data_IF_631217475881
#
_entry.id   IF_631217475881
#
_cell.length_a   1.000
_cell.length_b   1.000
_cell.length_c   1.000
_cell.angle_alpha   90.00
_cell.angle_beta   90.00
_cell.angle_gamma   90.00
#
_symmetry.space_group_name_H-M   'P 1'
#
loop_
_entity.id
_entity.type
_entity.pdbx_description
1 polymer ?
#
# COMPACT_ATOMS: atom_id res chain seq x y z
N UNK A 1 38.65 -14.23 -17.86
CA UNK A 1 38.33 -13.98 -16.32
C UNK A 1 39.22 -13.05 -16.78
N UNK A 2 38.65 -11.51 -16.55
CA UNK A 2 39.09 -10.13 -16.17
C UNK A 2 38.01 -9.66 -15.07
N UNK A 3 39.26 -9.37 -14.06
CA UNK A 3 38.34 -8.60 -12.34
C UNK A 3 38.73 -6.92 -13.19
N UNK A 4 37.17 -6.40 -13.44
CA UNK A 4 37.13 -5.14 -13.31
C UNK A 4 37.11 -4.25 -11.50
N UNK A 5 38.39 -3.63 -11.28
CA UNK A 5 38.46 -3.28 -10.15
C UNK A 5 37.86 -1.31 -10.13
N UNK A 6 36.34 -1.11 -9.88
CA UNK A 6 36.11 0.42 -9.88
C UNK A 6 36.25 0.88 -8.28
N UNK A 7 36.65 1.71 -8.93
CA UNK A 7 37.42 2.99 -7.70
C UNK A 7 36.10 3.85 -7.04
N UNK A 8 35.92 3.29 -5.52
CA UNK A 8 35.34 4.23 -4.65
C UNK A 8 35.48 5.43 -4.14
N UNK A 9 34.86 6.40 -4.50
CA UNK A 9 35.68 7.84 -3.91
C UNK A 9 35.25 8.35 -2.50
N UNK A 10 36.39 8.32 -1.58
CA UNK A 10 36.23 8.40 -0.61
C UNK A 10 36.10 10.23 -0.19
N UNK A 11 35.19 10.41 0.71
CA UNK A 11 34.88 11.10 1.56
C UNK A 11 35.22 11.33 2.45
N UNK A 12 36.49 12.10 3.09
CA UNK A 12 37.04 12.29 4.25
C UNK A 12 37.36 13.69 4.60
N UNK A 13 36.36 14.31 5.61
CA UNK A 13 37.40 15.72 6.25
C UNK A 13 36.08 16.87 6.38
N UNK A 14 35.91 17.27 7.61
CA UNK A 14 36.68 17.29 9.29
C UNK A 14 36.02 18.51 10.13
N UNK A 15 35.52 18.40 11.33
CA UNK A 15 35.64 18.79 12.18
C UNK A 15 34.71 19.51 12.71
N UNK A 16 33.96 19.42 13.72
CA UNK A 16 34.36 20.19 15.26
C UNK A 16 34.52 21.63 15.27
N UNK A 17 33.70 22.51 15.82
CA UNK A 17 32.85 22.52 17.21
C UNK A 17 31.52 23.24 17.18
N UNK A 18 31.22 23.49 17.92
CA UNK A 18 30.73 24.54 19.09
C UNK A 18 29.98 23.96 19.82
N UNK A 19 30.09 24.11 21.25
CA UNK A 19 29.15 23.80 22.33
C UNK A 19 28.77 24.83 23.07
N UNK A 20 27.32 24.80 22.70
CA UNK A 20 26.20 25.61 23.47
C UNK A 20 25.16 24.96 24.47
N UNK A 21 25.95 24.92 26.00
CA UNK A 21 24.96 25.05 26.66
C UNK A 21 23.60 25.43 27.26
N UNK A 22 22.24 24.68 27.06
CA UNK A 22 21.35 24.99 27.29
C UNK A 22 20.67 24.06 28.81
N UNK A 23 20.53 25.15 29.82
CA UNK A 23 20.45 24.67 30.84
C UNK A 23 18.84 23.79 30.96
N UNK A 24 19.16 22.60 31.46
CA UNK A 24 17.51 21.64 32.02
C UNK A 24 16.82 22.42 32.76
N UNK A 25 15.43 22.39 32.61
CA UNK A 25 14.65 22.56 33.19
C UNK A 25 13.55 21.82 33.00
N UNK A 26 12.57 20.69 33.56
CA UNK A 26 11.80 19.94 33.49
C UNK A 26 10.43 20.69 33.00
N UNK A 27 9.85 19.79 32.25
CA UNK A 27 8.29 19.58 32.46
C UNK A 27 8.08 18.42 31.89
N UNK A 28 7.95 17.42 32.86
CA UNK A 28 6.94 16.12 32.41
C UNK A 28 5.22 16.62 32.93
N UNK A 29 4.81 15.47 32.11
CA UNK A 29 3.36 15.20 31.23
C UNK A 29 3.05 15.58 30.75
N UNK A 30 2.07 15.20 29.46
CA UNK A 30 1.69 13.56 29.78
C UNK A 30 1.82 13.11 28.48
N UNK A 31 1.81 11.92 28.44
CA UNK A 31 1.88 10.83 27.65
C UNK A 31 0.31 10.26 27.67
N UNK A 32 -1.01 11.00 27.40
CA UNK A 32 -2.01 10.26 27.54
C UNK A 32 -2.35 9.16 26.48
N UNK A 33 -2.15 7.83 27.05
CA UNK A 33 -2.06 6.79 26.02
C UNK A 33 -4.17 6.47 26.07
N UNK A 34 -3.85 6.52 24.53
CA UNK A 34 -5.35 6.17 24.15
C UNK A 34 -5.10 4.57 23.52
N UNK A 35 -4.75 3.61 24.53
CA UNK A 35 -4.77 2.37 24.38
C UNK A 35 -6.42 2.10 24.64
N UNK A 36 -7.42 2.35 23.60
CA UNK A 36 -8.99 2.00 23.46
C UNK A 36 -8.61 0.48 23.31
N UNK A 37 -8.76 -0.39 24.15
CA UNK A 37 -9.99 -1.70 24.66
C UNK A 37 -9.82 -2.27 23.93
N UNK A 38 -9.25 -3.68 23.68
CA UNK A 38 -9.53 -5.06 23.47
C UNK A 38 -9.99 -6.03 24.96
N UNK A 39 -10.66 -5.81 24.78
CA UNK A 39 -11.95 -6.49 25.63
C UNK A 39 -13.02 -7.10 24.89
N UNK A 40 -12.81 -8.49 24.55
CA UNK A 40 -14.18 -9.40 25.49
C UNK A 40 -15.28 -9.64 24.28
N UNK A 41 -14.84 -10.28 22.79
CA UNK A 41 -15.74 -11.04 22.11
C UNK A 41 -15.02 -12.51 22.53
N UNK A 42 -16.44 -13.41 23.40
CA UNK A 42 -16.68 -14.50 24.06
C UNK A 42 -15.88 -15.74 23.04
N UNK A 43 -15.15 -16.35 24.00
CA UNK A 43 -14.43 -17.81 22.94
C UNK A 43 -15.36 -18.53 23.94
N UNK A 44 -16.37 -18.96 22.84
CA UNK A 44 -17.36 -20.02 22.53
C UNK A 44 -16.43 -21.39 22.40
N UNK A 45 -16.21 -21.81 23.66
CA UNK A 45 -15.56 -23.33 23.63
C UNK A 45 -16.68 -24.08 23.62
N UNK A 46 -17.35 -24.57 22.05
CA UNK A 46 -18.11 -25.38 22.35
C UNK A 46 -17.13 -26.83 22.14
N UNK A 47 -17.63 -27.82 22.94
CA UNK A 47 -16.94 -29.23 23.06
C UNK A 47 -16.19 -29.55 21.95
N UNK A 48 -14.74 -30.35 21.92
CA UNK A 48 -14.43 -31.14 21.47
C UNK A 48 -15.71 -32.52 21.65
N UNK A 49 -16.14 -33.02 20.39
CA UNK A 49 -16.20 -33.94 20.65
C UNK A 49 -15.79 -35.01 19.67
N UNK A 50 -14.22 -35.62 19.96
CA UNK A 50 -13.73 -36.17 19.97
C UNK A 50 -14.44 -37.65 19.81
N UNK A 51 -15.07 -38.32 18.56
CA UNK A 51 -15.04 -39.76 18.25
C UNK A 51 -14.95 -39.80 17.04
N UNK A 52 -14.92 -40.96 15.99
CA UNK A 52 -13.56 -41.30 15.66
C UNK A 52 -13.91 -41.19 13.64
N UNK A 53 -13.09 -41.49 12.66
CA UNK A 53 -12.95 -42.36 12.02
C UNK A 53 -13.98 -42.54 10.84
N UNK A 54 -14.36 -41.31 9.88
CA UNK A 54 -15.76 -41.37 9.32
C UNK A 54 -14.73 -40.90 8.03
N UNK A 55 -13.72 -41.77 7.38
CA UNK A 55 -13.45 -41.27 6.15
C UNK A 55 -14.62 -41.82 5.10
N UNK A 56 -14.89 -40.38 4.34
CA UNK A 56 -15.60 -40.35 3.55
C UNK A 56 -14.50 -40.47 2.40
N UNK A 57 -15.09 -41.39 1.42
CA UNK A 57 -14.23 -41.68 0.36
C UNK A 57 -14.77 -41.19 -0.87
N UNK A 58 -14.83 -39.48 -0.93
CA UNK A 58 -14.54 -38.57 -1.85
C UNK A 58 -13.75 -37.37 -1.53
N UNK A 59 -12.32 -38.32 -1.46
CA UNK A 59 -11.15 -37.45 -1.56
C UNK A 59 -11.17 -36.74 -2.98
N UNK A 60 -11.82 -36.27 -3.66
CA UNK A 60 -11.77 -35.84 -5.32
C UNK A 60 -11.15 -34.57 -5.02
N UNK A 61 -10.13 -35.11 -6.16
CA UNK A 61 -9.05 -33.43 -6.01
C UNK A 61 -9.92 -32.65 -6.68
N UNK A 62 -10.05 -31.00 -5.98
CA UNK A 62 -11.01 -30.02 -6.15
C UNK A 62 -11.00 -30.14 -7.65
N UNK A 63 -12.14 -29.81 -8.17
CA UNK A 63 -12.74 -30.00 -9.75
C UNK A 63 -12.04 -28.85 -10.83
N UNK A 64 -11.55 -28.82 -11.42
CA UNK A 64 -10.98 -27.66 -12.12
C UNK A 64 -12.26 -26.36 -12.36
N UNK A 65 -11.98 -25.50 -12.25
CA UNK A 65 -13.25 -24.55 -12.68
C UNK A 65 -13.52 -24.67 -13.75
N UNK A 66 -15.16 -25.05 -13.87
CA UNK A 66 -15.94 -24.98 -15.32
C UNK A 66 -15.47 -23.39 -16.20
N UNK A 67 -15.41 -24.24 -17.52
CA UNK A 67 -15.13 -22.82 -18.43
C UNK A 67 -15.94 -21.80 -18.93
N UNK A 68 -17.03 -21.54 -18.25
CA UNK A 68 -18.26 -20.70 -17.48
C UNK A 68 -17.56 -20.02 -16.64
N UNK A 69 -16.85 -20.22 -15.80
CA UNK A 69 -16.91 -19.59 -14.85
C UNK A 69 -14.91 -19.03 -14.77
N UNK A 70 -14.27 -19.35 -16.19
CA UNK A 70 -12.85 -19.05 -16.12
C UNK A 70 -12.83 -17.28 -15.94
N UNK A 71 -13.66 -16.76 -16.41
CA UNK A 71 -13.49 -15.08 -16.00
C UNK A 71 -13.54 -14.71 -14.97
N UNK A 72 -14.34 -15.54 -14.24
CA UNK A 72 -14.76 -15.24 -12.59
C UNK A 72 -13.33 -15.61 -11.62
N UNK A 73 -13.05 -16.71 -12.04
CA UNK A 73 -11.40 -17.03 -11.60
C UNK A 73 -10.50 -16.45 -11.77
N UNK A 74 -10.31 -15.25 -13.04
CA UNK A 74 -8.87 -14.65 -13.44
C UNK A 74 -9.24 -13.33 -12.21
N UNK A 75 -10.89 -12.99 -12.31
CA UNK A 75 -10.78 -11.88 -11.58
C UNK A 75 -10.46 -12.06 -10.04
N UNK A 76 -10.77 -13.07 -9.14
CA UNK A 76 -10.31 -13.55 -8.14
C UNK A 76 -8.61 -13.83 -8.22
N UNK A 77 -8.23 -14.70 -9.03
CA UNK A 77 -6.72 -14.65 -8.91
C UNK A 77 -5.83 -12.90 -9.16
N UNK A 78 -6.42 -12.08 -10.11
CA UNK A 78 -6.07 -10.60 -10.39
C UNK A 78 -6.10 -10.33 -8.57
N UNK A 79 -7.66 -10.51 -7.98
CA UNK A 79 -7.20 -9.73 -6.32
C UNK A 79 -6.39 -10.13 -5.65
N UNK A 80 -6.49 -11.59 -5.83
CA UNK A 80 -5.28 -12.18 -5.06
C UNK A 80 -3.61 -11.77 -5.46
N UNK A 81 -3.23 -11.67 -6.61
CA UNK A 81 -2.10 -10.65 -6.75
C UNK A 81 -2.13 -9.49 -6.25
N UNK A 82 -2.96 -8.64 -6.07
CA UNK A 82 -3.08 -7.11 -5.78
C UNK A 82 -2.82 -7.45 -4.14
N UNK A 83 -3.43 -8.10 -3.54
CA UNK A 83 -3.45 -8.31 -2.12
C UNK A 83 -1.78 -8.85 -1.79
N UNK A 84 -0.99 -9.69 -2.63
CA UNK A 84 -0.06 -9.76 -2.45
C UNK A 84 1.22 -9.03 -2.38
N UNK A 85 0.97 -8.39 -3.37
CA UNK A 85 1.63 -7.19 -3.98
C UNK A 85 1.97 -6.01 -3.26
N UNK A 86 0.48 -6.21 -2.69
CA UNK A 86 0.21 -4.70 -1.62
C UNK A 86 0.80 -4.81 -0.60
N UNK A 87 1.01 -6.00 0.35
CA UNK A 87 1.66 -6.57 0.89
C UNK A 87 3.29 -6.30 1.50
N UNK A 88 3.51 -6.90 0.48
CA UNK A 88 5.21 -6.96 0.61
C UNK A 88 5.94 -6.61 -1.05
N UNK A 89 6.50 -5.38 -0.90
CA UNK A 89 6.80 -4.94 -2.10
C UNK A 89 8.17 -5.78 -1.95
N UNK A 90 8.90 -5.82 -1.06
CA UNK A 90 10.69 -6.14 -1.29
C UNK A 90 10.45 -7.70 -1.89
N UNK A 91 9.36 -8.34 -1.42
CA UNK A 91 9.57 -9.91 -1.88
C UNK A 91 8.79 -9.70 -3.56
N UNK A 92 8.26 -8.88 -3.83
CA UNK A 92 7.93 -8.80 -5.20
C UNK A 92 9.08 -8.11 -6.42
N UNK A 93 9.55 -6.91 -5.29
CA UNK A 93 11.50 -7.00 -5.49
C UNK A 93 11.99 -8.02 -6.49
N UNK A 94 12.10 -8.66 -5.63
CA UNK A 94 13.06 -9.87 -5.84
C UNK A 94 12.37 -10.78 -6.47
N UNK A 95 10.90 -10.94 -6.44
CA UNK A 95 10.46 -11.87 -7.89
C UNK A 95 10.39 -11.42 -8.90
N UNK A 96 10.25 -9.98 -9.40
CA UNK A 96 10.60 -9.52 -10.98
C UNK A 96 11.76 -9.52 -10.75
N UNK A 97 13.12 -9.13 -9.98
CA UNK A 97 14.50 -9.50 -10.45
C UNK A 97 14.96 -10.98 -10.85
N UNK A 98 14.26 -11.79 -10.31
CA UNK A 98 14.45 -13.21 -10.66
C UNK A 98 13.88 -13.50 -12.43
N UNK A 99 12.21 -13.04 -12.14
CA UNK A 99 12.03 -13.42 -13.54
C UNK A 99 12.32 -12.28 -14.61
N UNK A 100 13.03 -11.19 -14.10
CA UNK A 100 14.11 -10.65 -15.61
C UNK A 100 15.70 -11.56 -15.88
N UNK A 101 15.75 -12.24 -14.75
CA UNK A 101 17.75 -12.99 -14.57
C UNK A 101 16.86 -14.40 -15.74
N UNK A 102 15.42 -15.11 -15.36
CA UNK A 102 14.87 -15.67 -15.73
C UNK A 102 14.80 -15.79 -17.25
N UNK A 103 14.14 -14.76 -17.71
CA UNK A 103 13.53 -14.17 -18.66
C UNK A 103 14.83 -14.04 -19.97
N UNK A 104 15.97 -13.37 -19.28
CA UNK A 104 17.23 -12.63 -20.01
C UNK A 104 18.08 -14.35 -19.99
N UNK A 105 17.50 -15.37 -19.41
CA UNK A 105 18.00 -16.87 -19.84
C UNK A 105 17.52 -17.56 -21.03
N UNK A 106 15.91 -17.17 -21.04
CA UNK A 106 15.51 -18.20 -21.89
C UNK A 106 15.87 -17.62 -23.15
N UNK A 107 15.53 -15.53 -23.39
CA UNK A 107 15.51 -15.28 -24.72
C UNK A 107 17.48 -15.02 -25.28
N UNK A 108 17.85 -15.02 -26.17
CA UNK A 108 19.64 -14.83 -27.07
C UNK A 108 19.53 -13.78 -25.88
N UNK A 109 20.75 -13.80 -25.66
CA UNK A 109 21.70 -12.61 -24.66
C UNK A 109 21.98 -11.21 -25.45
N UNK A 110 21.48 -11.33 -26.69
CA UNK A 110 21.22 -9.72 -27.34
C UNK A 110 20.04 -8.88 -27.38
N UNK A 111 18.89 -10.00 -26.93
CA UNK A 111 17.70 -8.68 -26.16
C UNK A 111 17.85 -7.65 -24.80
N UNK A 112 17.54 -6.50 -25.19
CA UNK A 112 18.07 -5.34 -23.93
C UNK A 112 17.87 -5.77 -22.54
N UNK A 113 18.09 -5.56 -21.60
CA UNK A 113 17.40 -5.52 -20.53
C UNK A 113 16.26 -5.12 -20.27
N UNK A 114 15.50 -5.87 -20.44
CA UNK A 114 13.68 -5.47 -20.38
C UNK A 114 13.56 -4.26 -19.22
N UNK A 115 12.74 -3.46 -19.17
CA UNK A 115 11.92 -2.58 -18.43
C UNK A 115 11.80 -2.86 -17.53
N UNK A 116 12.08 -2.47 -16.02
CA UNK A 116 11.34 -3.18 -14.69
C UNK A 116 10.00 -3.12 -15.02
N UNK A 117 9.27 -2.02 -15.21
CA UNK A 117 7.89 -1.96 -15.64
C UNK A 117 7.40 -3.50 -16.40
N UNK A 118 7.98 -3.81 -17.58
CA UNK A 118 7.63 -5.15 -18.35
C UNK A 118 7.79 -6.30 -17.95
N UNK A 119 9.03 -5.83 -16.98
CA UNK A 119 8.71 -7.73 -16.21
C UNK A 119 7.97 -7.63 -15.19
N UNK A 120 7.69 -6.25 -14.27
CA UNK A 120 6.70 -6.69 -13.63
C UNK A 120 5.44 -6.94 -14.69
N UNK A 121 5.08 -6.42 -15.37
CA UNK A 121 3.84 -7.05 -15.91
C UNK A 121 3.93 -7.88 -16.58
N UNK A 122 5.15 -8.94 -16.92
CA UNK A 122 5.04 -10.40 -17.63
C UNK A 122 4.73 -11.03 -16.56
N UNK A 123 5.69 -11.01 -15.25
CA UNK A 123 4.91 -11.55 -13.55
C UNK A 123 4.39 -12.13 -13.52
N UNK A 124 3.13 -10.64 -13.39
CA UNK A 124 1.98 -10.40 -13.29
C UNK A 124 1.55 -11.61 -14.48
N UNK A 125 1.45 -11.34 -15.23
CA UNK A 125 0.53 -12.12 -16.59
C UNK A 125 0.90 -13.42 -16.18
N UNK A 126 2.17 -14.29 -15.85
CA UNK A 126 2.64 -15.33 -16.00
C UNK A 126 1.94 -16.15 -14.39
N UNK A 127 2.15 -15.24 -13.17
CA UNK A 127 1.20 -15.64 -11.98
C UNK A 127 -0.56 -15.76 -12.38
N UNK A 128 -0.63 -14.36 -12.97
CA UNK A 128 -2.11 -14.70 -13.03
C UNK A 128 -2.27 -15.93 -14.21
N UNK A 129 -1.84 -16.45 -15.23
CA UNK A 129 -2.00 -17.79 -15.92
C UNK A 129 -2.07 -18.92 -14.99
N UNK A 130 -0.66 -18.90 -14.18
CA UNK A 130 -0.53 -20.07 -12.94
C UNK A 130 -1.65 -20.05 -12.47
N UNK A 131 -2.40 -18.89 -11.46
CA UNK A 131 -3.39 -18.65 -10.59
C UNK A 131 -4.46 -18.95 -11.17
N UNK A 132 -4.65 -19.04 -12.61
CA UNK A 132 -6.30 -19.64 -13.11
C UNK A 132 -6.12 -20.43 -13.60
N UNK A 133 -5.16 -21.69 -13.58
CA UNK A 133 -4.95 -23.14 -13.81
C UNK A 133 -5.44 -23.82 -12.68
N UNK A 134 -4.81 -23.16 -11.25
CA UNK A 134 -4.66 -23.65 -10.01
C UNK A 134 -5.65 -23.29 -8.46
N UNK A 135 -6.70 -22.49 -9.69
CA UNK A 135 -7.76 -21.95 -8.58
C UNK A 135 -8.79 -22.78 -8.84
N UNK A 136 -9.40 -23.07 -7.94
CA UNK A 136 -10.54 -24.27 -7.32
C UNK A 136 -12.00 -23.70 -7.21
N UNK A 137 -12.93 -24.19 -7.50
CA UNK A 137 -14.10 -23.43 -6.55
C UNK A 137 -14.51 -23.40 -5.80
N UNK A 138 -14.19 -23.37 -4.94
CA UNK A 138 -13.73 -23.69 -3.69
C UNK A 138 -12.85 -22.38 -3.31
N UNK A 139 -11.95 -21.99 -3.87
CA UNK A 139 -11.53 -20.45 -4.03
C UNK A 139 -12.43 -19.67 -4.36
N UNK A 140 -13.17 -19.76 -5.40
CA UNK A 140 -14.30 -19.16 -6.05
C UNK A 140 -15.45 -18.44 -4.93
N UNK A 141 -15.86 -19.95 -4.10
CA UNK A 141 -17.14 -19.68 -3.24
C UNK A 141 -16.35 -18.49 -2.22
N UNK A 142 -15.63 -19.08 -1.70
CA UNK A 142 -14.35 -17.56 -0.31
C UNK A 142 -14.71 -16.66 -0.90
N UNK A 143 -14.80 -16.19 -2.08
CA UNK A 143 -14.45 -14.62 -2.98
C UNK A 143 -15.58 -14.32 -2.77
N UNK A 144 -17.11 -15.19 -2.54
CA UNK A 144 -18.11 -14.34 -2.95
C UNK A 144 -18.33 -13.97 -1.39
N UNK A 145 -17.51 -14.26 -0.32
CA UNK A 145 -17.71 -14.02 1.31
C UNK A 145 -17.20 -12.85 1.76
N UNK A 146 -15.90 -12.38 0.63
CA UNK A 146 -14.94 -11.38 0.84
C UNK A 146 -13.98 -11.24 0.32
N UNK A 147 -12.97 -11.96 0.59
CA UNK A 147 -11.73 -12.08 0.38
C UNK A 147 -10.91 -13.45 0.09
N UNK A 148 -10.01 -13.75 -0.61
CA UNK A 148 -9.34 -15.26 0.11
C UNK A 148 -8.41 -14.95 1.17
N UNK A 149 -8.18 -15.95 1.72
CA UNK A 149 -7.42 -16.23 3.04
C UNK A 149 -5.84 -16.07 2.77
N UNK A 150 -5.03 -15.66 3.16
CA UNK A 150 -3.93 -15.54 2.93
C UNK A 150 -2.81 -16.74 2.43
N UNK A 151 -3.41 -17.80 3.10
CA UNK A 151 -3.38 -19.14 3.19
C UNK A 151 -3.66 -19.71 1.99
N UNK A 152 -4.46 -19.36 0.99
CA UNK A 152 -5.38 -19.63 0.01
C UNK A 152 -4.31 -18.45 -1.06
N UNK A 153 -4.00 -17.62 -0.98
CA UNK A 153 -3.35 -16.67 -1.51
C UNK A 153 -1.74 -17.31 -1.96
N UNK A 154 -1.26 -17.37 -0.95
CA UNK A 154 0.06 -18.48 -0.70
C UNK A 154 0.41 -19.64 -1.90
N UNK A 155 -0.43 -20.58 -1.66
CA UNK A 155 -0.88 -21.56 -2.19
C UNK A 155 -1.31 -21.18 -3.51
N UNK A 156 -1.58 -19.94 -4.28
CA UNK A 156 -2.42 -19.87 -5.56
C UNK A 156 -0.88 -19.09 -6.13
N UNK A 157 -0.26 -18.33 -5.68
CA UNK A 157 0.87 -17.65 -6.00
C UNK A 157 2.28 -17.71 -5.38
N UNK A 158 2.71 -18.56 -4.15
CA UNK A 158 3.71 -18.63 -3.73
C UNK A 158 4.71 -19.85 -4.94
N UNK A 159 3.99 -20.48 -6.06
CA UNK A 159 4.56 -21.56 -6.78
C UNK A 159 5.81 -20.19 -7.61
N UNK A 160 6.96 -20.91 -8.57
CA UNK A 160 7.41 -20.14 -9.30
C UNK A 160 6.41 -20.30 -10.33
N UNK A 161 6.04 -19.71 -11.37
CA UNK A 161 5.30 -19.14 -12.19
C UNK A 161 5.84 -19.48 -13.45
N UNK A 162 6.78 -20.24 -13.90
CA UNK A 162 7.59 -20.48 -14.79
C UNK A 162 6.81 -21.22 -15.81
N UNK A 163 7.05 -20.70 -16.83
CA UNK A 163 6.82 -21.67 -18.15
C UNK A 163 5.04 -21.90 -18.53
N UNK A 164 4.16 -20.94 -17.63
CA UNK A 164 2.60 -20.15 -17.66
C UNK A 164 2.56 -19.13 -18.84
N UNK A 165 2.25 -19.32 -19.89
CA UNK A 165 1.59 -18.33 -20.40
C UNK A 165 0.70 -18.18 -20.68
N UNK A 166 -0.16 -17.26 -21.04
CA UNK A 166 -1.72 -16.49 -21.24
C UNK A 166 -2.01 -16.83 -22.86
N UNK A 167 -2.87 -17.18 -23.53
CA UNK A 167 -3.00 -17.41 -24.50
C UNK A 167 -4.15 -16.30 -25.10
N UNK A 168 -3.59 -15.67 -26.34
CA UNK A 168 -4.69 -14.54 -26.56
C UNK A 168 -6.54 -14.77 -26.47
N UNK A 169 -6.80 -16.18 -26.22
CA UNK A 169 -8.12 -15.95 -26.04
C UNK A 169 -8.43 -15.85 -24.28
N UNK A 170 -7.49 -16.55 -23.47
CA UNK A 170 -7.61 -16.01 -22.17
C UNK A 170 -7.28 -14.79 -21.72
N UNK A 171 -7.04 -13.77 -22.85
CA UNK A 171 -5.99 -12.36 -22.41
C UNK A 171 -7.66 -11.39 -23.13
N UNK A 172 -8.22 -12.06 -23.82
CA UNK A 172 -9.66 -11.43 -24.60
C UNK A 172 -10.61 -11.79 -23.39
N UNK A 173 -10.60 -12.97 -23.00
CA UNK A 173 -11.69 -13.22 -21.54
C UNK A 173 -11.62 -12.32 -20.57
N UNK A 174 -10.30 -12.38 -20.12
CA UNK A 174 -10.06 -11.38 -19.46
C UNK A 174 -10.30 -9.66 -19.11
N UNK A 175 -9.91 -9.60 -20.92
CA UNK A 175 -10.00 -8.11 -20.67
C UNK A 175 -11.58 -7.30 -21.07
N UNK A 176 -12.38 -8.99 -21.41
CA UNK A 176 -13.87 -8.80 -21.43
C UNK A 176 -14.42 -8.60 -20.20
N UNK A 177 -14.23 -9.57 -19.19
CA UNK A 177 -14.41 -9.38 -17.35
C UNK A 177 -14.23 -8.37 -17.14
N UNK A 178 -12.90 -7.78 -17.20
CA UNK A 178 -12.56 -6.44 -16.86
C UNK A 178 -13.37 -5.60 -17.22
N UNK A 179 -13.48 -4.96 -18.49
CA UNK A 179 -14.56 -4.15 -18.72
C UNK A 179 -16.00 -4.86 -18.18
N UNK A 180 -16.51 -5.91 -17.95
CA UNK A 180 -17.70 -5.68 -17.51
C UNK A 180 -17.68 -5.67 -16.02
N UNK A 181 -16.68 -5.78 -15.24
CA UNK A 181 -16.52 -5.72 -13.82
C UNK A 181 -16.52 -3.93 -13.75
N UNK A 182 -16.00 -3.23 -14.77
CA UNK A 182 -15.80 -1.62 -14.59
C UNK A 182 -17.39 -1.07 -14.77
N UNK A 183 -18.39 -1.93 -16.18
CA UNK A 183 -19.42 -1.34 -16.00
C UNK A 183 -20.75 -1.54 -15.13
N UNK A 184 -20.43 -3.07 -14.12
CA UNK A 184 -21.23 -3.24 -13.19
C UNK A 184 -20.97 -2.57 -11.50
N UNK A 185 -20.36 -1.51 -11.92
CA UNK A 185 -19.57 -0.96 -10.20
C UNK A 185 -20.79 -0.50 -9.55
N UNK A 186 -21.73 -1.08 -9.08
CA UNK A 186 -22.02 -0.84 -7.63
C UNK A 186 -20.96 -1.43 -6.65
N UNK A 187 -19.74 -0.73 -6.67
CA UNK A 187 -18.20 -0.86 -5.74
C UNK A 187 -18.22 -2.09 -5.30
N UNK A 188 -16.76 -2.75 -5.04
CA UNK A 188 -16.48 -2.10 -3.37
C UNK A 188 -14.99 -1.27 -4.37
N UNK A 189 -15.58 0.36 -3.90
CA UNK A 189 -13.86 0.98 -4.05
C UNK A 189 -12.68 0.07 -2.91
N UNK A 190 -12.03 -0.77 -3.52
CA UNK A 190 -11.23 -1.20 -2.59
C UNK A 190 -10.05 -1.49 -3.54
N UNK A 191 -10.18 -0.80 -4.96
CA UNK A 191 -8.66 -0.22 -5.82
C UNK A 191 -8.09 0.82 -5.21
N UNK A 192 -7.33 0.23 -3.59
CA UNK A 192 -6.58 1.43 -3.85
C UNK A 192 -5.30 1.23 -4.93
N UNK A 193 -5.17 2.14 -5.49
CA UNK A 193 -4.34 2.72 -6.75
C UNK A 193 -4.87 2.22 -7.85
N UNK A 194 -6.08 2.47 -8.16
CA UNK A 194 -6.47 3.67 -9.05
C UNK A 194 -5.86 4.80 -8.99
N UNK A 195 -4.99 5.28 -9.67
CA UNK A 195 -3.95 6.33 -9.74
C UNK A 195 -5.46 6.61 -10.47
N UNK A 196 -6.61 7.17 -9.79
CA UNK A 196 -7.70 8.35 -10.36
C UNK A 196 -7.06 9.51 -10.37
N UNK A 197 -6.65 9.83 -11.35
CA UNK A 197 -5.46 11.16 -11.86
C UNK A 197 -6.11 12.40 -10.40
N UNK A 198 -6.19 12.62 -9.86
CA UNK A 198 -6.76 13.45 -8.79
C UNK A 198 -6.94 14.60 -9.64
N UNK A 199 -7.89 14.53 -9.61
CA UNK A 199 -8.83 15.93 -10.61
C UNK A 199 -7.78 17.30 -10.78
N UNK A 200 -6.78 17.48 -11.72
CA UNK A 200 -5.86 18.37 -11.63
C UNK A 200 -6.44 20.14 -10.64
N UNK A 201 -7.98 20.39 -10.82
CA UNK A 201 -8.54 21.26 -10.29
C UNK A 201 -8.63 21.20 -8.43
N UNK A 202 -8.60 19.53 -8.00
CA UNK A 202 -8.59 19.20 -6.58
C UNK A 202 -6.87 19.51 -5.88
N UNK A 203 -6.10 19.45 -6.96
CA UNK A 203 -5.01 20.18 -6.35
C UNK A 203 -4.82 21.12 -6.27
N UNK A 204 -5.22 21.87 -6.95
CA UNK A 204 -5.40 23.25 -7.58
C UNK A 204 -6.06 23.78 -6.01
N UNK A 205 -7.17 23.68 -5.76
CA UNK A 205 -8.22 23.76 -4.63
C UNK A 205 -7.70 23.57 -3.33
N UNK A 206 -6.27 22.47 -2.85
CA UNK A 206 -5.89 21.80 -1.96
C UNK A 206 -4.90 23.28 -1.56
N UNK A 207 -4.19 23.28 -2.92
CA UNK A 207 -2.49 24.30 -2.57
C UNK A 207 -3.18 25.97 -2.68
N UNK A 208 -4.57 26.43 -3.18
CA UNK A 208 -5.36 27.84 -2.49
C UNK A 208 -5.47 27.39 -1.16
N UNK A 209 -6.25 26.22 -0.58
CA UNK A 209 -6.67 26.17 0.51
C UNK A 209 -5.90 25.84 1.85
N UNK A 210 -4.34 25.90 1.46
CA UNK A 210 -3.30 25.55 2.38
C UNK A 210 -2.97 27.29 2.37
N UNK A 211 -2.63 27.35 1.21
CA UNK A 211 -2.11 28.98 1.17
C UNK A 211 -3.07 30.14 1.83
N UNK A 212 -4.69 30.03 2.01
CA UNK A 212 -5.46 30.87 2.23
C UNK A 212 -5.32 30.61 4.08
N UNK A 213 -5.12 29.31 4.23
CA UNK A 213 -5.27 28.89 6.00
C UNK A 213 -4.10 29.39 6.31
N UNK A 214 -2.80 29.68 5.56
CA UNK A 214 -1.18 30.12 6.74
C UNK A 214 -1.50 31.57 6.23
N UNK A 215 -2.14 32.58 5.30
CA UNK A 215 -2.01 33.82 5.52
C UNK A 215 -3.36 34.19 6.15
N UNK A 216 -4.65 33.54 6.55
CA UNK A 216 -5.52 33.68 7.66
C UNK A 216 -4.60 33.63 9.27
N UNK A 217 -3.71 32.81 9.57
CA UNK A 217 -3.02 32.57 10.41
C UNK A 217 -1.62 33.72 10.64
N UNK A 218 -0.97 33.95 9.51
CA UNK A 218 -0.27 35.36 9.60
C UNK A 218 -1.07 36.31 10.59
N UNK A 219 -2.11 37.10 9.27
CA UNK A 219 -2.88 37.68 9.39
C UNK A 219 -3.73 38.01 11.23
N UNK A 220 -3.43 36.77 11.76
CA UNK A 220 -4.74 36.78 13.28
C UNK A 220 -3.23 37.01 14.33
N UNK A 221 -2.13 36.59 14.02
CA UNK A 221 -1.29 36.83 14.82
C UNK A 221 -0.60 38.65 14.57
N UNK A 222 -0.93 38.79 13.47
CA UNK A 222 -0.57 40.40 13.41
C UNK A 222 -1.60 40.98 13.85
N UNK A 223 -3.09 40.79 14.17
CA UNK A 223 -4.29 41.48 14.80
C UNK A 223 -3.69 41.13 16.02
N UNK A 224 -3.43 40.10 16.34
CA UNK A 224 -2.66 39.96 18.35
C UNK A 224 -1.60 40.96 18.79
N UNK A 225 -0.99 40.86 17.81
CA UNK A 225 0.70 41.42 18.23
C UNK A 225 -0.25 43.44 18.01
N UNK A 226 -0.83 43.74 17.20
CA UNK A 226 -1.00 45.33 16.86
C UNK A 226 -2.40 45.67 18.21
N UNK A 227 -3.27 44.54 18.38
CA UNK A 227 -3.64 44.96 19.75
C UNK A 227 -3.03 44.87 20.66
N UNK A 228 -2.05 44.29 20.77
CA UNK A 228 -0.90 44.34 22.53
C UNK A 228 0.04 45.18 22.25
N UNK A 229 0.42 45.93 21.09
CA UNK A 229 0.54 47.43 21.41
C UNK A 229 0.03 48.86 21.30
N UNK A 230 -1.34 48.73 20.81
CA UNK A 230 -2.17 49.20 21.32
C UNK A 230 -2.77 49.44 22.69
N UNK A 231 -2.97 48.69 23.49
CA UNK A 231 -3.16 48.40 24.85
C UNK A 231 -1.60 49.01 25.72
N UNK A 232 -0.77 48.42 24.95
CA UNK A 232 0.99 49.08 25.94
C UNK A 232 0.80 50.52 25.81
N UNK A 233 0.47 51.09 24.78
CA UNK A 233 0.18 52.53 24.09
C UNK A 233 -0.69 53.49 25.36
N UNK A 234 -1.57 53.11 25.71
CA UNK A 234 -2.86 53.66 26.08
C UNK A 234 -2.13 53.29 27.65
N UNK A 235 -1.61 51.83 28.17
CA UNK A 235 -1.25 52.13 29.40
C UNK A 235 0.17 53.13 29.97
N UNK A 236 0.64 53.51 28.81
CA UNK A 236 1.63 54.51 29.38
C UNK A 236 1.56 56.09 29.14
N UNK A 237 0.26 56.11 28.44
CA UNK A 237 -0.70 57.63 28.16
C UNK A 237 -0.90 57.52 29.35
N UNK A 238 -1.85 57.15 30.36
CA UNK A 238 -2.34 57.14 31.06
C UNK A 238 -1.68 57.14 32.76
N UNK A 239 -0.71 56.62 32.72
CA UNK A 239 0.87 56.47 33.52
C UNK A 239 1.36 57.92 33.24
N UNK A 240 1.36 58.65 32.08
CA UNK A 240 2.26 59.96 32.08
C UNK A 240 1.42 60.91 32.68
N UNK A 241 -0.50 60.79 32.40
CA UNK A 241 -1.12 61.89 33.16
C UNK A 241 -1.74 62.02 34.35
N UNK A 242 -1.23 60.42 35.04
CA UNK A 242 -1.64 60.42 36.26
C UNK A 242 0.05 61.12 37.12
N UNK A 243 1.04 60.70 36.43
CA UNK A 243 2.15 61.45 37.29
C UNK A 243 2.39 62.96 37.26
N UNK A 244 1.31 63.72 35.77
CA UNK A 244 0.90 65.09 35.95
C UNK A 244 0.40 65.32 37.17
N UNK A 245 -0.46 64.97 37.46
CA UNK A 245 -2.06 65.59 38.45
C UNK A 245 -1.54 65.06 39.95
N UNK A 246 -0.37 64.23 40.09
CA UNK A 246 0.39 64.29 41.62
C UNK A 246 1.39 65.13 41.76
#
# INVERSE_FOLDING_TARGET
>A
MAQVDWPLPECAGRRRAERAMVPRRLRWCGWAAIAVACTSGTVSRVAAAEDPAGADPDDKPPAPVPESERARAMLVCKNAIWKKWSGGLEEIGALVNQSREDLASMGNASEQPMNYSEAARALALRQLASCSREVTAVDLEATKAGSLSDSAVDRLLGGPALGFSLTDEDKELFDKALRSEIVNAEAPSILGIQVHRVPWWLQILYMVGVVALVSYVVFFVVQRLTARDKEKARAKDEKKEGKKRS
#
